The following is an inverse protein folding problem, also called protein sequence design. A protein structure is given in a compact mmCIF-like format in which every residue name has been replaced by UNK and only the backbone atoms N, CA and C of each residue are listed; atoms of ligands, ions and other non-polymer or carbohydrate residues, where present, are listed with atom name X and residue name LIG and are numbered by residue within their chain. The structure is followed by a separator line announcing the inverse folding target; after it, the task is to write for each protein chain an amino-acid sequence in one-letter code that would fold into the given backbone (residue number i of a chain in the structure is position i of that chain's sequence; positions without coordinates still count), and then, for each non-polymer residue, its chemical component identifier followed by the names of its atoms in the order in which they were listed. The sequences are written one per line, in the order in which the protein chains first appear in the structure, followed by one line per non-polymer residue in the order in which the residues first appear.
data_IF_878665521704
#
_entry.id   IF_878665521704
#
_cell.length_a   1.000
_cell.length_b   1.000
_cell.length_c   1.000
_cell.angle_alpha   90.00
_cell.angle_beta   90.00
_cell.angle_gamma   90.00
#
_symmetry.space_group_name_H-M   'P 1'
#
loop_
_entity.id
_entity.type
_entity.pdbx_description
1 polymer ?
#
# COMPACT_ATOMS: atom_id res chain seq x y z
N UNK A 1 -6.19 -8.54 27.82
CA UNK A 1 -4.54 -7.65 27.79
C UNK A 1 -4.53 -6.58 26.86
N UNK A 2 -4.78 -5.60 26.88
CA UNK A 2 -4.72 -4.70 25.93
C UNK A 2 -3.46 -3.92 26.12
N UNK A 3 -2.48 -4.06 25.03
CA UNK A 3 -1.43 -3.65 25.44
C UNK A 3 -1.33 -1.80 24.38
N UNK A 4 -0.98 -0.97 25.45
CA UNK A 4 -1.22 0.16 25.16
C UNK A 4 -0.28 0.84 24.76
N UNK A 5 -0.06 1.11 22.59
CA UNK A 5 0.87 1.55 22.38
C UNK A 5 0.99 3.05 22.40
N UNK A 6 2.14 3.34 22.73
CA UNK A 6 2.57 4.89 22.48
C UNK A 6 3.31 5.34 21.53
N UNK A 7 2.77 6.23 20.22
CA UNK A 7 3.38 6.51 19.15
C UNK A 7 3.19 7.99 18.64
N UNK A 8 3.73 8.41 17.88
CA UNK A 8 3.46 9.37 16.88
C UNK A 8 2.95 8.93 15.63
N UNK A 9 2.06 9.46 14.65
CA UNK A 9 1.76 8.87 13.07
C UNK A 9 2.74 10.11 12.08
N UNK A 10 3.50 8.76 11.67
CA UNK A 10 4.54 10.20 10.60
C UNK A 10 3.94 9.91 9.55
N UNK A 11 3.77 11.11 8.34
CA UNK A 11 3.38 10.60 6.47
C UNK A 11 4.38 9.98 6.22
N UNK A 12 4.62 9.52 4.20
CA UNK A 12 5.56 8.96 4.13
C UNK A 12 6.73 9.96 3.63
N UNK A 13 5.94 11.24 3.60
CA UNK A 13 6.88 12.28 2.97
C UNK A 13 7.53 12.80 4.36
N UNK A 14 6.69 12.93 6.00
CA UNK A 14 7.47 13.10 7.10
C UNK A 14 8.64 12.33 7.02
N UNK A 15 8.12 10.85 6.98
CA UNK A 15 9.37 9.86 7.74
C UNK A 15 10.79 9.74 6.67
N UNK A 16 10.90 10.29 5.25
CA UNK A 16 11.27 10.65 4.74
C UNK A 16 11.92 11.79 4.64
N UNK A 17 11.72 12.95 4.94
CA UNK A 17 12.14 14.07 5.63
C UNK A 17 13.17 13.87 6.93
N UNK A 18 12.37 12.68 7.85
CA UNK A 18 12.91 12.66 8.61
C UNK A 18 14.54 11.74 9.21
N UNK A 19 14.34 10.76 7.67
CA UNK A 19 15.32 10.15 7.48
C UNK A 19 16.45 10.66 7.11
N UNK A 20 16.12 11.71 6.07
CA UNK A 20 17.25 12.66 5.34
C UNK A 20 17.98 13.77 6.59
N UNK A 21 17.04 14.26 7.60
CA UNK A 21 17.20 14.93 8.55
C UNK A 21 18.80 14.42 9.67
N UNK A 22 17.95 13.12 9.86
CA UNK A 22 18.97 12.60 10.63
C UNK A 22 20.17 11.79 10.09
N UNK A 23 20.19 11.31 8.74
CA UNK A 23 21.64 11.40 8.17
C UNK A 23 22.08 12.53 7.93
N UNK A 24 21.89 13.76 7.67
CA UNK A 24 22.47 15.06 7.82
C UNK A 24 23.42 15.25 9.35
N UNK A 25 22.45 14.97 10.54
CA UNK A 25 23.17 14.88 11.58
C UNK A 25 23.87 13.99 11.77
N UNK A 26 23.59 12.76 11.42
CA UNK A 26 24.66 11.53 11.15
C UNK A 26 25.77 11.97 10.62
N UNK A 27 26.38 12.61 9.61
CA UNK A 27 27.11 12.86 9.14
C UNK A 27 28.02 13.97 9.88
N UNK A 28 27.61 14.89 10.46
CA UNK A 28 28.56 16.08 11.21
C UNK A 28 28.88 15.38 12.67
N UNK A 29 28.06 14.38 13.68
CA UNK A 29 28.32 13.75 14.64
C UNK A 29 29.21 12.48 14.63
N UNK A 30 29.02 11.60 15.67
CA UNK A 30 29.02 10.53 15.83
C UNK A 30 27.58 9.66 15.76
N UNK A 31 27.41 9.09 14.53
CA UNK A 31 25.95 8.13 15.08
C UNK A 31 25.82 7.27 15.79
N UNK A 32 24.99 6.85 16.64
CA UNK A 32 24.62 6.14 17.61
C UNK A 32 23.96 4.78 16.48
N UNK A 33 23.96 3.84 16.55
CA UNK A 33 23.68 2.27 16.36
C UNK A 33 22.18 2.51 16.02
N UNK A 34 21.62 2.99 17.32
CA UNK A 34 19.99 3.63 17.41
C UNK A 34 19.48 4.26 16.17
N UNK A 35 20.60 5.53 16.06
CA UNK A 35 20.24 6.71 14.86
C UNK A 35 20.31 5.72 13.31
N UNK A 36 21.52 4.50 13.54
CA UNK A 36 21.15 3.97 11.87
C UNK A 36 19.84 3.23 11.88
N UNK A 37 19.82 2.62 13.08
CA UNK A 37 18.40 1.79 12.81
C UNK A 37 16.91 2.40 12.93
N UNK A 38 16.97 3.25 13.68
CA UNK A 38 16.14 4.25 13.12
C UNK A 38 16.14 4.57 11.54
N UNK A 39 17.20 4.63 10.96
CA UNK A 39 17.35 5.83 10.04
C UNK A 39 16.73 4.77 8.67
N UNK A 40 17.32 2.99 9.23
CA UNK A 40 16.77 2.14 8.37
C UNK A 40 15.39 1.55 8.33
N UNK A 41 15.02 1.86 9.61
CA UNK A 41 13.48 1.54 9.64
C UNK A 41 12.70 2.97 9.05
N UNK A 42 12.80 4.23 9.15
CA UNK A 42 12.00 5.03 8.57
C UNK A 42 12.24 5.01 6.87
N UNK A 43 13.30 4.72 6.47
CA UNK A 43 13.41 4.32 5.05
C UNK A 43 12.65 3.07 4.81
N UNK A 44 12.65 2.13 5.00
CA UNK A 44 11.87 0.56 4.86
C UNK A 44 10.44 0.75 4.97
N UNK A 45 9.97 1.91 5.49
CA UNK A 45 8.80 2.68 5.86
C UNK A 45 8.47 3.55 4.21
N UNK A 46 8.82 4.28 4.44
CA UNK A 46 9.20 5.15 3.03
C UNK A 46 9.24 5.03 1.54
N UNK A 47 10.20 3.91 1.53
CA UNK A 47 10.35 3.42 0.56
C UNK A 47 9.60 2.77 -0.54
N UNK A 48 9.78 2.50 -1.77
CA UNK A 48 8.36 1.36 -1.92
C UNK A 48 8.74 0.29 -2.18
N UNK A 49 7.61 -0.14 -1.67
CA UNK A 49 7.25 -1.54 -1.32
C UNK A 49 7.47 -2.38 -1.98
N UNK A 50 8.63 -2.42 -2.77
CA UNK A 50 9.09 -3.52 -3.09
C UNK A 50 8.60 -4.80 -2.17
N UNK A 51 7.85 -5.47 -2.69
CA UNK A 51 7.61 -7.16 -2.07
C UNK A 51 8.57 -8.20 -1.92
N UNK A 52 9.77 -8.19 -0.76
CA UNK A 52 10.43 -8.93 -0.71
C UNK A 52 9.64 -9.98 0.45
N UNK A 53 8.86 -10.80 -0.12
CA UNK A 53 8.46 -12.16 0.08
C UNK A 53 9.62 -12.97 1.50
N UNK A 54 8.87 -13.16 2.06
CA UNK A 54 9.36 -14.30 3.27
C UNK A 54 10.16 -13.72 4.44
N UNK A 55 9.42 -13.60 5.09
CA UNK A 55 9.72 -14.57 7.08
C UNK A 55 8.39 -14.00 7.76
N UNK A 56 7.89 -14.68 8.75
CA UNK A 56 7.29 -14.15 9.79
C UNK A 56 5.79 -14.20 9.50
N UNK A 57 5.21 -15.10 9.29
CA UNK A 57 3.65 -15.95 9.94
C UNK A 57 2.75 -14.41 10.49
N UNK A 58 1.36 -14.27 9.89
CA UNK A 58 0.39 -14.10 11.01
C UNK A 58 0.08 -12.37 10.92
N UNK A 59 0.07 -11.39 9.86
CA UNK A 59 -0.62 -10.35 9.70
C UNK A 59 -0.46 -9.82 8.28
N UNK A 60 -1.89 -10.00 7.45
CA UNK A 60 -2.30 -9.18 6.17
C UNK A 60 -2.00 -7.96 6.51
N UNK A 61 -0.82 -7.51 5.48
CA UNK A 61 -1.13 -5.73 5.76
C UNK A 61 -2.03 -5.74 5.01
N UNK A 62 -3.35 -5.01 5.53
CA UNK A 62 -4.33 -4.47 4.67
C UNK A 62 -4.03 -3.23 3.86
N UNK A 63 -3.58 -3.34 2.63
CA UNK A 63 -3.30 -2.21 2.04
C UNK A 63 -4.24 -1.10 2.40
N UNK A 64 -3.57 0.16 2.84
CA UNK A 64 -4.40 1.14 2.70
C UNK A 64 -4.94 1.53 1.34
N UNK A 65 -6.09 1.42 0.96
CA UNK A 65 -6.75 2.14 -0.04
C UNK A 65 -6.46 3.15 -0.58
N UNK A 66 -5.96 4.36 -0.25
CA UNK A 66 -5.98 5.56 -0.17
C UNK A 66 -4.70 5.77 -0.78
N UNK A 67 -3.35 5.06 -0.90
CA UNK A 67 -2.44 4.98 -1.81
C UNK A 67 -2.23 4.35 -3.29
N UNK A 68 -3.08 4.31 -3.91
CA UNK A 68 -2.82 3.73 -5.10
C UNK A 68 -2.70 4.63 -6.55
N UNK A 69 -1.74 4.59 -6.68
CA UNK A 69 -0.61 4.85 -7.68
C UNK A 69 -1.78 5.17 -8.85
N UNK A 70 -1.64 5.89 -10.15
CA UNK A 70 -2.10 5.97 -11.36
C UNK A 70 -1.40 4.46 -12.39
N UNK A 71 -0.35 3.98 -12.10
CA UNK A 71 0.17 3.00 -12.56
C UNK A 71 0.28 1.75 -11.95
N UNK A 72 0.10 1.98 -11.04
CA UNK A 72 0.03 0.39 -10.09
C UNK A 72 -1.37 -0.83 -10.24
N UNK A 73 -0.97 -1.48 -10.36
CA UNK A 73 -1.72 -3.14 -10.41
C UNK A 73 -1.99 -3.33 -9.60
N UNK A 74 -3.21 -3.48 -8.85
CA UNK A 74 -4.01 -4.23 -8.16
C UNK A 74 -4.70 -6.24 -8.35
N UNK A 75 -4.34 -6.70 -7.24
CA UNK A 75 -5.56 -8.06 -7.69
C UNK A 75 -6.94 -8.06 -7.34
N UNK A 76 -7.21 -9.31 -7.31
CA UNK A 76 -8.74 -9.24 -7.29
C UNK A 76 -9.53 -9.10 -6.38
N UNK A 77 -8.37 -9.08 -5.12
CA UNK A 77 -8.90 -9.09 -3.41
C UNK A 77 -9.22 -7.29 -3.17
N UNK A 78 -7.96 -7.12 -3.71
CA UNK A 78 -7.90 -5.44 -3.69
C UNK A 78 -8.80 -4.68 -4.28
N UNK A 79 -8.83 -4.86 -5.54
CA UNK A 79 -9.71 -4.29 -6.15
C UNK A 79 -11.58 -4.59 -5.93
N UNK A 80 -11.72 -5.72 -5.33
CA UNK A 80 -13.06 -6.04 -4.54
C UNK A 80 -13.37 -4.87 -3.34
N UNK A 81 -11.80 -4.76 -2.34
CA UNK A 81 -12.17 -3.64 -1.37
C UNK A 81 -12.43 -2.20 -1.72
N UNK A 82 -11.81 -1.66 -3.20
CA UNK A 82 -11.78 -0.58 -3.86
C UNK A 82 -12.98 -0.26 -4.19
N UNK A 83 -13.82 -0.99 -4.80
CA UNK A 83 -15.42 -1.17 -5.70
C UNK A 83 -16.44 -1.38 -4.10
N UNK A 84 -16.11 -2.26 -3.11
CA UNK A 84 -16.67 -1.83 -1.73
C UNK A 84 -18.50 -3.66 -2.64
N UNK A 85 -16.86 -4.70 -3.05
CA UNK A 85 -18.25 -5.54 -3.48
C UNK A 85 -17.16 -7.15 -3.26
N UNK A 86 -17.55 -8.29 -3.92
CA UNK A 86 -17.36 -9.53 -3.76
C UNK A 86 -16.34 -9.63 -4.74
N UNK A 87 -15.11 -10.69 -4.14
CA UNK A 87 -13.95 -11.44 -5.47
C UNK A 87 -14.91 -11.61 -6.39
N UNK A 88 -16.00 -12.32 -6.27
CA UNK A 88 -16.48 -12.98 -7.29
C UNK A 88 -17.41 -12.24 -8.69
N UNK A 89 -17.79 -10.63 -7.69
CA UNK A 89 -18.31 -9.67 -8.74
C UNK A 89 -17.35 -9.29 -9.48
N UNK A 90 -15.94 -9.24 -9.01
CA UNK A 90 -14.75 -8.49 -9.85
C UNK A 90 -14.84 -9.49 -10.88
N UNK A 91 -14.35 -10.51 -10.81
CA UNK A 91 -14.13 -11.42 -12.15
C UNK A 91 -15.46 -11.74 -12.53
N UNK A 92 -16.61 -11.29 -12.44
CA UNK A 92 -17.75 -11.08 -13.08
C UNK A 92 -17.46 -10.03 -13.81
N UNK A 93 -17.21 -8.75 -13.32
CA UNK A 93 -17.25 -7.28 -14.17
C UNK A 93 -16.04 -7.50 -15.14
N UNK A 94 -15.04 -8.67 -14.55
CA UNK A 94 -14.00 -8.88 -15.97
C UNK A 94 -14.44 -9.97 -17.31
N UNK A 95 -15.11 -10.72 -16.54
CA UNK A 95 -15.42 -11.42 -17.56
C UNK A 95 -16.90 -10.41 -18.70
N UNK A 96 -17.16 -9.44 -18.20
CA UNK A 96 -18.32 -9.12 -18.96
C UNK A 96 -17.27 -7.76 -19.84
N UNK A 97 -16.42 -7.81 -19.42
CA UNK A 97 -15.11 -6.98 -20.11
C UNK A 97 -15.33 -5.41 -19.61
N UNK A 98 -16.12 -5.04 -18.30
CA UNK A 98 -16.37 -3.93 -17.53
C UNK A 98 -15.12 -3.19 -16.98
N UNK A 99 -13.97 -4.06 -16.51
CA UNK A 99 -13.05 -4.24 -15.91
C UNK A 99 -11.77 -4.30 -16.71
N UNK A 100 -10.93 -3.34 -16.94
CA UNK A 100 -9.54 -3.90 -17.64
C UNK A 100 -8.82 -4.31 -17.08
N UNK A 101 -8.15 -5.80 -17.66
CA UNK A 101 -7.17 -6.67 -16.56
C UNK A 101 -6.19 -7.29 -17.25
N UNK A 102 -5.08 -7.81 -16.78
CA UNK A 102 -3.64 -8.13 -17.28
C UNK A 102 -3.57 -9.42 -16.79
N UNK A 103 -3.20 -10.56 -17.54
CA UNK A 103 -2.90 -12.06 -17.08
C UNK A 103 -1.47 -12.05 -16.20
N UNK A 104 -1.00 -12.02 -15.46
CA UNK A 104 0.09 -12.67 -15.16
C UNK A 104 0.29 -14.05 -14.14
N UNK A 105 0.64 -14.80 -15.35
CA UNK A 105 0.23 -16.27 -14.58
C UNK A 105 -0.49 -17.07 -14.53
N UNK A 106 -1.24 -17.08 -13.70
CA UNK A 106 -2.48 -17.59 -13.01
C UNK A 106 -3.24 -16.86 -12.65
N UNK A 107 -3.24 -15.41 -12.28
CA UNK A 107 -3.42 -14.57 -12.07
C UNK A 107 -4.25 -13.17 -12.47
N UNK A 108 -5.35 -12.45 -12.29
CA UNK A 108 -5.73 -11.46 -13.26
C UNK A 108 -5.26 -10.30 -12.18
N UNK A 109 -4.30 -9.10 -12.67
CA UNK A 109 -4.08 -8.03 -11.79
C UNK A 109 -4.98 -6.85 -12.96
N UNK A 110 -5.50 -5.89 -12.33
CA UNK A 110 -6.44 -4.73 -12.65
C UNK A 110 -5.48 -3.73 -12.49
N UNK A 111 -5.36 -2.66 -13.17
CA UNK A 111 -5.12 -1.37 -13.43
C UNK A 111 -5.88 -0.49 -12.14
N UNK A 112 -4.99 0.13 -11.34
CA UNK A 112 -5.63 0.61 -10.13
C UNK A 112 -6.84 1.74 -10.56
N UNK A 113 -6.20 2.92 -11.52
CA UNK A 113 -7.33 3.92 -12.05
C UNK A 113 -8.93 3.00 -12.40
N UNK A 114 -8.91 2.35 -13.38
CA UNK A 114 -10.12 2.10 -14.06
C UNK A 114 -10.98 1.41 -12.65
N UNK A 115 -10.08 0.66 -11.84
CA UNK A 115 -11.07 0.29 -10.26
C UNK A 115 -11.58 1.27 -10.14
N UNK A 116 -10.85 2.33 -9.39
CA UNK A 116 -11.26 3.59 -8.64
C UNK A 116 -12.38 4.30 -9.28
N UNK A 117 -12.52 4.16 -10.87
CA UNK A 117 -13.60 5.14 -11.80
C UNK A 117 -14.38 4.61 -11.33
N UNK A 118 -14.41 2.97 -11.60
CA UNK A 118 -15.54 2.23 -11.69
C UNK A 118 -16.60 2.55 -10.22
N UNK A 119 -15.87 2.60 -8.81
CA UNK A 119 -16.25 2.69 -7.61
C UNK A 119 -16.66 3.23 -7.11
N UNK A 120 -15.86 5.22 -8.40
CA UNK A 120 -16.29 6.66 -7.71
C UNK A 120 -17.85 6.10 -8.85
N UNK A 121 -18.08 6.01 -10.06
CA UNK A 121 -19.00 5.47 -10.69
C UNK A 121 -20.37 5.17 -10.00
N UNK A 122 -20.09 4.06 -9.06
CA UNK A 122 -20.85 2.88 -8.69
C UNK A 122 -21.46 3.46 -7.51
N UNK A 123 -20.76 4.54 -6.54
CA UNK A 123 -21.03 5.31 -5.42
C UNK A 123 -22.04 6.62 -5.74
N UNK A 124 -21.61 6.65 -6.78
CA UNK A 124 -22.65 8.13 -7.33
C UNK A 124 -24.12 7.62 -7.73
N UNK A 125 -24.29 6.58 -8.05
CA UNK A 125 -25.45 5.81 -7.93
C UNK A 125 -26.16 5.20 -7.19
N UNK A 126 -25.56 5.41 -5.97
CA UNK A 126 -26.09 4.65 -4.87
C UNK A 126 -26.56 6.08 -3.78
N UNK A 127 -25.73 7.44 -3.86
CA UNK A 127 -25.91 8.25 -3.06
C UNK A 127 -27.29 9.24 -3.81
#
# INVERSE_FOLDING_TARGET
MIQRFSGVLLDVEEARYLAEVLEHAARVGRPSARVDDLIRRLRRAAGPSEDANEAAKGKRPQPDPGHLRVHDLVDTAHAARIIGCSTANVRYLRARGVLPAHRAGSRFLFPAQPVVEYAERRAARLG
#
